data_IF_386169346868
#
_entry.id   IF_386169346868
#
_cell.length_a   1.000
_cell.length_b   1.000
_cell.length_c   1.000
_cell.angle_alpha   90.00
_cell.angle_beta   90.00
_cell.angle_gamma   90.00
#
_symmetry.space_group_name_H-M   'P 1'
#
loop_
_entity.id
_entity.type
_entity.pdbx_description
1 polymer ?
#
# COMPACT_ATOMS: atom_id res chain seq x y z
N UNK A 1 -17.53 -2.60 15.05
CA UNK A 1 -15.90 -2.99 14.15
C UNK A 1 -14.92 -3.44 15.36
N UNK A 2 -14.65 -4.76 15.29
CA UNK A 2 -14.02 -5.30 16.39
C UNK A 2 -12.24 -4.54 16.26
N UNK A 3 -11.73 -4.52 16.81
CA UNK A 3 -10.43 -4.16 16.61
C UNK A 3 -9.27 -5.40 17.08
N UNK A 4 -9.58 -6.44 16.08
CA UNK A 4 -8.42 -7.59 15.84
C UNK A 4 -6.74 -7.03 15.96
N UNK A 5 -6.30 -7.81 16.55
CA UNK A 5 -5.16 -8.03 15.89
C UNK A 5 -4.74 -8.62 14.79
N UNK A 6 -3.55 -8.38 14.16
CA UNK A 6 -2.87 -9.23 13.09
C UNK A 6 -2.12 -10.49 13.63
N UNK A 7 -2.39 -11.57 13.26
CA UNK A 7 -2.71 -13.24 13.71
C UNK A 7 -0.57 -12.93 13.58
N UNK A 8 0.05 -13.48 14.60
CA UNK A 8 1.65 -13.43 14.82
C UNK A 8 1.95 -12.36 15.40
N UNK A 9 1.39 -11.14 15.52
CA UNK A 9 1.98 -10.30 15.75
C UNK A 9 1.88 -8.91 16.90
N UNK A 10 1.86 -8.25 17.50
CA UNK A 10 1.24 -7.30 18.80
C UNK A 10 0.69 -6.47 18.10
N UNK A 11 0.34 -5.98 16.68
CA UNK A 11 -0.07 -4.84 16.30
C UNK A 11 -1.34 -5.04 16.31
N UNK A 12 -2.52 -3.97 16.67
CA UNK A 12 -4.00 -3.80 15.88
C UNK A 12 -4.04 -3.79 14.42
N UNK A 13 -5.02 -3.60 13.65
CA UNK A 13 -4.96 -4.19 12.50
C UNK A 13 -5.32 -2.70 12.04
N UNK A 14 -5.61 -1.96 12.95
CA UNK A 14 -6.15 -0.35 12.83
C UNK A 14 -4.95 0.18 13.43
N UNK A 15 -4.62 -0.07 13.69
CA UNK A 15 -3.12 0.71 14.25
C UNK A 15 -1.87 0.34 12.85
N UNK A 16 -1.85 -0.76 12.47
CA UNK A 16 -1.04 -0.88 11.39
C UNK A 16 -1.59 -0.59 10.39
N UNK A 17 -3.01 -0.62 9.94
CA UNK A 17 -3.23 0.30 8.63
C UNK A 17 -3.25 1.98 8.83
N UNK A 18 -3.06 2.17 10.16
CA UNK A 18 -2.59 4.00 10.44
C UNK A 18 -1.27 4.36 9.62
N UNK A 19 -0.07 3.54 10.48
CA UNK A 19 1.09 3.36 10.24
C UNK A 19 1.26 3.02 9.03
N UNK A 20 0.79 2.21 8.07
CA UNK A 20 0.95 2.11 6.86
C UNK A 20 0.89 3.06 6.01
N UNK A 21 -0.21 3.99 6.20
CA UNK A 21 -0.81 4.77 5.15
C UNK A 21 -0.01 5.93 5.57
N UNK A 22 0.09 6.38 6.99
CA UNK A 22 0.92 7.46 7.33
C UNK A 22 2.46 7.16 6.47
N UNK A 23 3.29 5.83 6.78
CA UNK A 23 4.71 5.98 5.77
C UNK A 23 4.30 5.78 4.19
N UNK A 24 3.06 5.43 3.68
CA UNK A 24 3.07 5.16 2.72
C UNK A 24 3.06 6.51 1.77
N UNK A 25 2.36 7.35 2.57
CA UNK A 25 1.73 8.69 1.84
C UNK A 25 3.52 9.54 1.20
N UNK A 26 4.29 9.32 2.31
CA UNK A 26 5.86 9.71 1.95
C UNK A 26 5.91 9.17 0.88
N UNK A 27 5.87 7.94 0.11
CA UNK A 27 6.52 6.96 -0.85
C UNK A 27 5.65 7.54 -2.17
N UNK A 28 4.56 8.00 -2.00
CA UNK A 28 3.48 7.90 -2.93
C UNK A 28 3.51 9.49 -3.46
N UNK A 29 4.20 9.24 -4.98
CA UNK A 29 4.47 10.47 -5.65
C UNK A 29 3.19 9.90 -7.02
N UNK A 30 2.29 8.94 -6.19
CA UNK A 30 1.22 8.04 -7.49
C UNK A 30 0.16 9.09 -7.52
N UNK A 31 -0.57 9.42 -8.64
CA UNK A 31 -1.85 10.32 -8.58
C UNK A 31 -2.51 9.39 -8.34
N UNK A 32 -2.60 8.02 -8.77
CA UNK A 32 -4.24 7.38 -8.56
C UNK A 32 -4.23 6.83 -7.72
N UNK A 33 -3.21 6.94 -6.58
CA UNK A 33 -3.82 6.19 -4.96
C UNK A 33 -3.81 6.94 -4.24
N UNK A 34 -4.88 7.36 -3.52
CA UNK A 34 -5.46 7.84 -2.23
C UNK A 34 -5.23 7.19 -0.81
N UNK A 35 -4.50 7.25 0.02
CA UNK A 35 -4.57 7.27 1.23
C UNK A 35 -5.79 7.07 1.64
N UNK A 36 -6.79 8.55 1.59
CA UNK A 36 -7.73 8.81 2.29
C UNK A 36 -9.14 7.89 1.48
N UNK A 37 -9.43 6.72 2.18
CA UNK A 37 -10.45 5.84 1.53
C UNK A 37 -11.66 6.26 2.23
N UNK A 38 -12.58 7.10 1.79
CA UNK A 38 -13.97 7.19 1.81
C UNK A 38 -14.34 6.55 1.32
N UNK A 39 -15.79 6.21 1.75
CA UNK A 39 -16.41 4.67 0.66
C UNK A 39 -15.85 4.14 -0.16
N UNK A 40 -15.95 2.76 -0.38
CA UNK A 40 -15.73 1.59 -1.26
C UNK A 40 -16.25 2.26 -2.69
N UNK A 41 -15.79 3.17 -3.69
CA UNK A 41 -15.83 3.58 -4.61
C UNK A 41 -14.69 2.98 -5.61
N UNK A 42 -14.66 1.54 -5.45
CA UNK A 42 -13.88 1.12 -5.80
C UNK A 42 -13.56 1.47 -7.86
N UNK A 43 -14.19 2.07 -8.43
CA UNK A 43 -13.64 2.60 -9.89
C UNK A 43 -12.49 3.36 -10.07
N UNK A 44 -11.49 3.30 -9.01
CA UNK A 44 -9.95 4.15 -9.38
C UNK A 44 -9.42 3.58 -10.97
N UNK A 45 -9.87 4.31 -11.61
CA UNK A 45 -9.69 4.30 -13.12
C UNK A 45 -8.48 3.25 -13.75
N UNK A 46 -8.92 2.36 -14.73
CA UNK A 46 -8.36 1.55 -15.29
C UNK A 46 -7.06 2.33 -15.97
N UNK A 47 -6.26 3.12 -16.14
CA UNK A 47 -5.49 3.80 -17.29
C UNK A 47 -5.46 2.88 -18.66
N UNK A 48 -5.43 3.27 -19.50
CA UNK A 48 -5.51 2.12 -20.72
C UNK A 48 -4.13 2.17 -21.15
N UNK A 49 -3.32 1.05 -20.67
CA UNK A 49 -1.83 1.05 -20.99
C UNK A 49 -2.06 1.21 -22.04
N UNK A 50 -1.01 1.88 -22.80
CA UNK A 50 -0.77 2.13 -24.02
C UNK A 50 -0.04 0.93 -24.64
N UNK A 51 -0.26 0.16 -25.73
CA UNK A 51 0.45 -0.94 -26.26
C UNK A 51 1.67 -0.89 -26.78
N UNK A 52 2.41 0.33 -26.76
CA UNK A 52 3.78 1.03 -27.11
C UNK A 52 4.72 0.49 -25.75
N UNK A 53 4.40 0.75 -24.74
CA UNK A 53 5.32 1.13 -23.82
C UNK A 53 4.83 -0.05 -22.56
N UNK A 54 3.77 -1.19 -22.84
CA UNK A 54 3.16 -2.06 -21.79
C UNK A 54 4.19 -2.19 -20.64
N UNK A 55 5.46 -3.14 -21.37
CA UNK A 55 6.58 -3.43 -20.50
C UNK A 55 7.64 -2.28 -19.59
N UNK A 56 7.44 -1.54 -20.21
CA UNK A 56 8.24 -0.65 -19.18
C UNK A 56 7.19 0.39 -18.18
N UNK A 57 6.05 0.31 -18.86
CA UNK A 57 5.15 0.35 -17.65
C UNK A 57 4.53 -0.22 -16.44
N UNK A 58 5.14 -2.14 -16.67
CA UNK A 58 4.86 -3.02 -16.01
C UNK A 58 6.48 -3.10 -15.32
N UNK A 59 7.57 -2.65 -15.74
CA UNK A 59 9.18 -2.68 -15.08
C UNK A 59 8.54 -1.06 -14.04
N UNK A 60 8.17 0.32 -14.86
CA UNK A 60 8.31 0.98 -13.50
C UNK A 60 7.23 0.93 -12.38
N UNK A 61 6.15 -0.09 -12.66
CA UNK A 61 5.36 -0.62 -11.68
C UNK A 61 6.06 -1.46 -10.31
N UNK A 62 6.76 -2.12 -11.28
CA UNK A 62 7.06 -3.10 -10.20
C UNK A 62 8.29 -2.06 -9.20
N UNK A 63 9.33 -1.23 -10.21
CA UNK A 63 10.30 -0.95 -8.95
C UNK A 63 9.28 -0.16 -7.94
N UNK A 64 8.31 0.26 -8.09
CA UNK A 64 7.45 1.13 -6.83
C UNK A 64 6.73 0.40 -6.28
N UNK A 65 6.71 -0.71 -6.16
CA UNK A 65 6.06 -1.44 -5.64
C UNK A 65 7.16 -2.71 -4.76
N UNK A 66 8.66 -2.01 -5.15
CA UNK A 66 9.65 -2.68 -3.66
C UNK A 66 9.53 -1.81 -2.96
N UNK A 67 9.75 -0.63 -2.87
CA UNK A 67 9.57 -0.31 -1.56
C UNK A 67 8.50 -0.36 -0.60
N UNK A 68 7.53 -0.72 -0.91
CA UNK A 68 6.67 -1.22 -0.49
C UNK A 68 6.26 -2.54 0.41
N UNK A 69 6.80 -3.64 -0.34
CA UNK A 69 6.98 -4.73 -0.18
C UNK A 69 8.27 -4.45 2.01
N UNK A 70 9.14 -3.68 1.28
CA UNK A 70 10.25 -3.29 2.47
C UNK A 70 9.55 -2.29 3.60
N UNK A 71 8.42 -1.26 3.10
CA UNK A 71 7.48 -0.80 4.16
C UNK A 71 6.99 -1.85 4.82
N UNK A 72 6.49 -2.66 4.78
CA UNK A 72 5.62 -4.08 5.19
C UNK A 72 6.44 -4.35 6.33
N UNK A 73 7.18 -5.01 5.57
CA UNK A 73 8.13 -5.86 6.11
C UNK A 73 9.22 -4.92 7.55
N UNK A 74 9.22 -3.72 7.73
CA UNK A 74 9.55 -3.07 8.47
C UNK A 74 8.38 -2.48 9.63
N UNK A 75 7.71 -2.65 8.74
CA UNK A 75 6.20 -1.97 10.68
C UNK A 75 5.76 -3.74 10.62
N UNK A 76 6.03 -4.75 10.20
CA UNK A 76 5.99 -5.61 11.10
C UNK A 76 7.11 -6.19 12.21
N UNK A 77 8.54 -6.35 11.55
CA UNK A 77 9.28 -6.75 12.21
C UNK A 77 9.61 -5.94 13.72
N UNK A 78 8.95 -4.11 13.77
CA UNK A 78 9.30 -3.47 15.01
C UNK A 78 8.10 -4.06 15.74
N UNK A 79 7.03 -5.19 15.32
CA UNK A 79 5.89 -5.66 15.91
C UNK A 79 5.96 -7.12 16.42
N UNK A 80 6.92 -7.66 16.25
CA UNK A 80 6.89 -9.10 16.13
C UNK A 80 6.97 -9.23 18.02
N UNK A 81 6.21 -10.75 17.92
CA UNK A 81 6.31 -10.94 19.60
C UNK A 81 7.16 -11.72 20.24
#
# INVERSE_FOLDING_TARGET
MTNAFLSGYAIQRREFAAAFRSAFAELASWSHVSTDYGSANADAGVDRVGSLCFEDDVMELAHRFMPLAQLVDALLDQRVK
#
